data_IF_745846205107
#
_entry.id   IF_745846205107
#
_cell.length_a   1.000
_cell.length_b   1.000
_cell.length_c   1.000
_cell.angle_alpha   90.00
_cell.angle_beta   90.00
_cell.angle_gamma   90.00
#
_symmetry.space_group_name_H-M   'P 1'
#
loop_
_entity.id
_entity.type
_entity.pdbx_description
1 polymer ?
#
# COMPACT_ATOMS: atom_id res chain seq x y z
N UNK A 1 27.21 38.32 2.53
CA UNK A 1 26.12 37.38 1.26
C UNK A 1 26.20 36.02 1.76
N UNK A 2 26.17 35.49 2.64
CA UNK A 2 27.04 34.08 2.76
C UNK A 2 25.60 32.79 3.20
N UNK A 3 24.86 33.49 3.09
CA UNK A 3 24.07 32.34 3.99
C UNK A 3 22.35 31.56 3.02
N UNK A 4 22.56 32.03 1.90
CA UNK A 4 21.56 31.34 1.17
C UNK A 4 21.94 30.17 0.48
N UNK A 5 22.79 29.74 0.61
CA UNK A 5 23.73 28.44 -0.36
C UNK A 5 23.41 27.12 1.19
N UNK A 6 23.37 27.71 1.99
CA UNK A 6 23.13 26.89 3.49
C UNK A 6 21.71 26.43 3.70
N UNK A 7 20.50 27.58 3.24
CA UNK A 7 19.45 26.94 3.69
C UNK A 7 18.61 26.35 1.96
N UNK A 8 19.62 26.70 0.86
CA UNK A 8 19.23 25.47 -0.27
C UNK A 8 19.34 24.15 -0.22
N UNK A 9 20.71 23.39 0.14
CA UNK A 9 21.21 22.70 0.67
C UNK A 9 20.12 21.83 1.23
N UNK A 10 19.64 22.65 2.49
CA UNK A 10 18.22 21.91 3.65
C UNK A 10 17.04 21.47 2.99
N UNK A 11 16.85 22.32 1.97
CA UNK A 11 15.36 21.69 1.25
C UNK A 11 15.43 20.49 0.33
N UNK A 12 17.01 20.61 -0.35
CA UNK A 12 16.96 19.08 -0.85
C UNK A 12 17.16 18.12 -0.30
N UNK A 13 16.99 17.97 1.02
CA UNK A 13 16.97 16.64 2.19
C UNK A 13 16.06 16.16 3.03
N UNK A 14 15.10 17.39 2.35
CA UNK A 14 13.38 17.24 2.67
C UNK A 14 12.63 16.69 1.41
N UNK A 15 13.65 15.99 0.32
CA UNK A 15 12.85 14.97 -0.44
C UNK A 15 12.33 13.71 0.71
N UNK A 16 10.42 13.90 0.79
CA UNK A 16 9.86 12.97 1.59
C UNK A 16 10.40 11.65 1.99
N UNK A 17 11.18 11.38 2.90
CA UNK A 17 11.96 10.60 3.55
C UNK A 17 10.89 9.58 4.50
N UNK A 18 10.17 8.22 3.72
CA UNK A 18 9.37 7.44 4.17
C UNK A 18 9.37 7.49 5.77
N UNK A 19 8.89 8.06 6.71
CA UNK A 19 9.19 8.18 8.07
C UNK A 19 9.38 7.22 8.91
N UNK A 20 9.76 6.92 10.23
CA UNK A 20 9.60 5.49 10.37
C UNK A 20 8.66 5.54 11.92
N UNK A 21 8.05 6.09 11.65
CA UNK A 21 6.13 5.54 12.03
C UNK A 21 5.35 4.69 11.09
N UNK A 22 5.86 5.50 10.08
CA UNK A 22 5.20 5.15 8.74
C UNK A 22 5.30 3.41 8.31
N UNK A 23 6.97 3.09 8.51
CA UNK A 23 7.14 2.42 8.20
C UNK A 23 6.87 1.10 8.86
N UNK A 24 6.68 1.29 10.37
CA UNK A 24 6.61 0.21 11.62
C UNK A 24 4.58 -0.08 11.14
N UNK A 25 4.03 1.11 10.97
CA UNK A 25 2.62 0.91 10.26
C UNK A 25 2.09 0.31 9.46
N UNK A 26 2.54 -0.16 8.35
CA UNK A 26 3.41 -1.01 7.09
C UNK A 26 3.71 -2.20 7.74
N UNK A 27 4.24 -2.27 7.80
CA UNK A 27 5.19 -3.62 8.47
C UNK A 27 4.54 -4.55 9.43
N UNK A 28 3.32 -3.69 10.57
CA UNK A 28 2.44 -4.21 11.40
C UNK A 28 0.90 -4.89 10.22
N UNK A 29 0.70 -4.25 9.26
CA UNK A 29 -0.16 -4.34 8.51
C UNK A 29 0.36 -5.37 7.71
N UNK A 30 1.57 -6.23 7.43
CA UNK A 30 2.03 -7.04 6.14
C UNK A 30 2.12 -8.26 6.98
N UNK A 31 2.30 -8.17 8.47
CA UNK A 31 2.43 -8.85 9.54
C UNK A 31 0.77 -9.79 9.58
N UNK A 32 -0.05 -8.85 10.27
CA UNK A 32 -1.40 -9.24 10.24
C UNK A 32 -1.99 -9.65 8.25
N UNK A 33 -1.56 -9.31 7.65
CA UNK A 33 -2.23 -9.78 6.33
C UNK A 33 -1.43 -11.11 6.26
N UNK A 34 -0.20 -11.54 6.90
CA UNK A 34 0.73 -12.64 6.96
C UNK A 34 -0.22 -14.09 7.73
N UNK A 35 -1.39 -13.38 8.77
CA UNK A 35 -2.08 -14.11 9.43
C UNK A 35 -3.52 -14.92 8.49
N UNK A 36 -3.64 -14.31 7.50
CA UNK A 36 -5.14 -14.02 7.19
C UNK A 36 -5.20 -14.74 5.68
N UNK A 37 -5.77 -15.52 5.48
CA UNK A 37 -6.21 -16.13 4.17
C UNK A 37 -6.53 -15.20 2.86
N UNK A 38 -6.17 -15.30 1.54
CA UNK A 38 -6.49 -14.52 0.64
C UNK A 38 -7.77 -14.32 0.22
N UNK A 39 -8.81 -13.22 0.39
CA UNK A 39 -10.18 -13.02 0.02
C UNK A 39 -11.12 -12.77 1.45
N UNK A 40 -10.64 -13.13 2.33
CA UNK A 40 -11.60 -12.74 3.92
C UNK A 40 -11.53 -11.99 3.77
N UNK A 41 -12.62 -11.40 4.86
CA UNK A 41 -13.11 -10.18 5.74
C UNK A 41 -11.67 -9.27 6.18
N UNK A 42 -11.33 -10.02 6.73
CA UNK A 42 -10.08 -9.23 6.86
C UNK A 42 -8.95 -8.67 6.68
N UNK A 43 -8.59 -9.62 5.17
CA UNK A 43 -8.00 -8.80 4.67
C UNK A 43 -8.41 -8.08 4.14
N UNK A 44 -9.47 -7.62 3.19
CA UNK A 44 -10.21 -6.39 2.74
C UNK A 44 -9.74 -5.32 3.83
N UNK A 45 -10.12 -5.72 4.99
CA UNK A 45 -10.16 -4.82 6.60
C UNK A 45 -8.69 -4.17 6.46
N UNK A 46 -7.68 -5.38 6.14
CA UNK A 46 -6.41 -4.62 6.36
C UNK A 46 -6.01 -3.61 5.04
N UNK A 47 -6.23 -4.11 4.11
CA UNK A 47 -6.28 -3.10 2.97
C UNK A 47 -6.85 -1.82 2.39
N UNK A 48 -8.12 -1.82 3.13
CA UNK A 48 -8.51 -0.51 3.63
C UNK A 48 -7.89 -0.12 4.45
N UNK A 49 -7.15 -0.31 5.60
CA UNK A 49 -6.10 0.66 6.17
C UNK A 49 -4.93 0.76 5.74
N UNK A 50 -4.40 -0.35 5.01
CA UNK A 50 -3.11 0.39 3.70
C UNK A 50 -3.49 1.58 3.16
N UNK A 51 -4.62 1.27 2.37
CA UNK A 51 -5.04 2.73 1.44
C UNK A 51 -5.06 3.71 2.69
N UNK A 52 -6.27 4.15 3.11
CA UNK A 52 -5.69 5.38 4.03
C UNK A 52 -4.75 5.97 4.76
N UNK A 53 -3.52 4.55 5.18
CA UNK A 53 -2.20 5.39 5.35
C UNK A 53 -1.47 5.61 4.41
N UNK A 54 -2.14 5.60 2.59
CA UNK A 54 -1.10 5.93 2.09
C UNK A 54 -1.83 7.09 1.50
N UNK A 55 -2.95 7.60 2.16
CA UNK A 55 -3.71 8.94 1.72
C UNK A 55 -5.10 8.85 0.91
N UNK A 56 -5.50 7.28 0.30
CA UNK A 56 -6.52 7.06 -0.71
C UNK A 56 -7.44 6.67 0.64
N UNK A 57 -8.48 7.44 0.87
CA UNK A 57 -9.30 7.53 1.76
C UNK A 57 -10.90 7.48 1.09
N UNK A 58 -10.79 7.46 -0.36
CA UNK A 58 -11.90 7.20 -1.21
C UNK A 58 -12.06 5.94 -1.75
N UNK A 59 -11.11 5.23 -2.12
CA UNK A 59 -10.57 3.66 -2.42
C UNK A 59 -10.73 3.09 -1.05
N UNK A 60 -10.18 3.55 0.05
CA UNK A 60 -10.30 2.26 1.22
C UNK A 60 -12.08 2.14 1.77
N UNK A 61 -12.76 3.05 1.84
CA UNK A 61 -14.45 2.68 2.03
C UNK A 61 -14.56 1.44 0.76
N UNK A 62 -13.92 1.53 -0.46
CA UNK A 62 -14.56 0.68 -1.26
C UNK A 62 -14.15 -1.01 -1.47
N UNK A 63 -12.64 -0.98 -0.68
CA UNK A 63 -12.04 -1.98 -0.54
C UNK A 63 -12.80 -2.96 0.55
N UNK A 64 -13.77 -2.25 1.15
CA UNK A 64 -14.66 -2.94 2.27
C UNK A 64 -15.84 -3.51 1.52
N UNK A 65 -16.58 -3.04 0.23
CA UNK A 65 -17.07 -3.69 -0.65
C UNK A 65 -16.96 -5.57 -0.83
N UNK A 66 -17.77 -5.95 -1.00
CA UNK A 66 -18.29 -7.60 -1.66
C UNK A 66 -16.73 -7.74 -2.93
N UNK A 67 -16.16 -8.97 -2.56
CA UNK A 67 -15.38 -9.31 -3.05
C UNK A 67 -15.36 -9.16 -4.87
N UNK A 68 -16.58 -9.70 -5.32
CA UNK A 68 -17.24 -10.08 -6.64
C UNK A 68 -17.37 -8.62 -7.12
N UNK A 69 -17.77 -7.56 -6.31
CA UNK A 69 -17.67 -6.22 -6.68
C UNK A 69 -16.69 -5.24 -7.31
N UNK A 70 -17.19 -4.56 -8.67
CA UNK A 70 -16.78 -3.99 -9.52
C UNK A 70 -15.63 -2.64 -9.11
N UNK A 71 -16.38 -2.42 -7.63
CA UNK A 71 -15.80 -1.46 -6.70
C UNK A 71 -14.78 -1.91 -5.96
N UNK A 72 -14.59 -3.25 -5.74
CA UNK A 72 -13.32 -3.69 -4.76
C UNK A 72 -12.12 -3.89 -5.59
N UNK A 73 -12.54 -4.47 -7.19
CA UNK A 73 -11.55 -4.63 -8.16
C UNK A 73 -11.02 -3.49 -8.39
N UNK A 74 -11.18 -1.88 -8.48
CA UNK A 74 -11.15 -0.79 -9.14
C UNK A 74 -10.22 -0.31 -8.04
N UNK A 75 -10.61 -0.92 -6.84
CA UNK A 75 -9.98 -0.42 -5.70
C UNK A 75 -8.55 -0.77 -5.03
N UNK A 76 -8.65 -2.26 -5.57
CA UNK A 76 -7.45 -3.18 -5.61
C UNK A 76 -6.10 -2.76 -6.44
N UNK A 77 -6.88 -2.67 -7.87
CA UNK A 77 -5.78 -1.88 -8.83
C UNK A 77 -5.20 -0.72 -8.44
N UNK A 78 -6.51 0.72 -8.08
CA UNK A 78 -5.32 1.94 -7.59
C UNK A 78 -4.93 1.40 -6.44
N UNK A 79 -4.88 0.34 -5.62
CA UNK A 79 -3.82 0.31 -4.29
C UNK A 79 -2.53 -0.07 -4.71
N UNK A 80 -2.42 -0.82 -5.50
CA UNK A 80 -1.32 -1.64 -6.34
C UNK A 80 -0.78 -0.39 -6.43
N UNK A 81 -1.36 0.46 -7.75
CA UNK A 81 -0.46 1.98 -8.02
C UNK A 81 0.09 2.42 -6.92
N UNK A 82 -0.88 3.24 -6.18
CA UNK A 82 -0.16 3.77 -4.69
C UNK A 82 1.10 3.25 -4.34
N UNK A 83 0.84 1.48 -3.80
CA UNK A 83 2.49 0.51 -3.37
C UNK A 83 2.84 0.94 -4.22
N UNK A 84 2.71 0.91 -5.50
CA UNK A 84 4.14 0.65 -6.40
C UNK A 84 4.75 2.39 -6.18
N UNK A 85 3.84 3.42 -6.54
CA UNK A 85 4.31 4.53 -6.32
C UNK A 85 5.62 5.09 -5.21
N UNK A 86 5.36 5.15 -4.20
CA UNK A 86 6.04 4.63 -3.21
C UNK A 86 7.03 3.30 -2.82
N UNK A 87 7.17 2.55 -3.83
CA UNK A 87 7.96 1.80 -3.79
C UNK A 87 9.54 1.67 -3.79
N UNK A 88 9.60 3.08 -4.87
CA UNK A 88 11.26 3.71 -4.80
C UNK A 88 11.81 4.32 -3.90
N UNK A 89 10.85 4.79 -2.63
CA UNK A 89 11.41 5.28 -1.41
C UNK A 89 11.50 4.20 -0.58
N UNK A 90 10.42 2.89 -0.84
CA UNK A 90 11.15 1.68 0.39
C UNK A 90 11.90 1.10 0.10
N UNK A 91 12.77 0.72 -1.13
CA UNK A 91 13.32 0.10 -1.56
C UNK A 91 14.76 0.13 -0.82
N UNK A 92 15.04 1.96 -0.81
CA UNK A 92 16.23 2.02 0.22
C UNK A 92 16.39 1.68 1.18
N UNK A 93 15.44 1.06 2.16
CA UNK A 93 15.88 0.49 3.20
C UNK A 93 15.42 -1.22 2.91
N UNK A 94 16.64 -2.15 3.49
CA UNK A 94 16.13 -3.77 2.63
C UNK A 94 15.05 -4.09 3.58
N UNK A 95 14.78 -3.57 4.63
CA UNK A 95 13.60 -4.59 5.62
C UNK A 95 12.40 -3.87 4.78
N UNK A 96 12.53 -2.86 4.35
CA UNK A 96 11.19 -2.12 3.28
C UNK A 96 10.97 -2.84 2.08
N UNK A 97 11.91 -3.21 1.04
CA UNK A 97 12.08 -4.13 -0.04
C UNK A 97 11.31 -5.34 -0.01
N UNK A 98 11.38 -6.21 0.87
CA UNK A 98 10.67 -7.48 1.06
C UNK A 98 9.20 -7.42 1.68
N UNK A 99 8.93 -6.42 2.55
CA UNK A 99 7.91 -6.15 3.01
C UNK A 99 6.74 -5.98 2.03
N UNK A 100 7.10 -4.55 1.25
CA UNK A 100 6.78 -3.76 0.01
C UNK A 100 6.30 -5.06 -1.16
N UNK A 101 7.16 -5.84 -1.52
CA UNK A 101 7.24 -7.08 -2.20
C UNK A 101 6.06 -8.22 -1.74
N UNK A 102 5.79 -8.41 -0.34
CA UNK A 102 5.21 -9.63 -0.50
C UNK A 102 3.38 -8.58 -0.18
N UNK A 103 3.76 -7.67 -0.13
CA UNK A 103 2.21 -6.37 0.41
C UNK A 103 1.76 -6.68 -1.53
N UNK A 104 2.52 -6.17 -2.20
CA UNK A 104 2.17 -6.01 -3.78
C UNK A 104 1.63 -7.85 -4.32
N UNK A 105 2.73 -8.63 -3.47
CA UNK A 105 1.93 -9.80 -3.99
C UNK A 105 0.90 -10.52 -3.75
N UNK A 106 0.60 -9.66 -2.35
CA UNK A 106 -0.87 -10.33 -1.69
C UNK A 106 -2.21 -9.81 -2.27
N UNK A 107 -1.69 -7.83 -2.63
CA UNK A 107 -2.68 -7.38 -3.29
C UNK A 107 -3.25 -8.01 -4.98
N UNK A 108 -2.18 -8.11 -5.61
CA UNK A 108 -2.14 -9.13 -7.20
C UNK A 108 -3.18 -10.22 -6.57
N UNK A 109 -2.57 -11.31 -6.14
CA UNK A 109 -3.45 -12.28 -5.56
C UNK A 109 -4.87 -11.79 -5.50
N UNK A 110 -5.31 -10.95 -4.50
CA UNK A 110 -6.85 -11.00 -4.20
C UNK A 110 -7.32 -10.06 -5.22
N UNK A 111 -6.55 -9.40 -6.42
CA UNK A 111 -7.30 -8.60 -7.90
C UNK A 111 -7.61 -9.97 -8.72
N UNK A 112 -6.52 -11.34 -8.39
CA UNK A 112 -6.67 -12.21 -9.61
C UNK A 112 -7.64 -12.66 -9.41
N UNK A 113 -7.99 -13.36 -8.18
CA UNK A 113 -9.31 -14.07 -7.79
C UNK A 113 -10.20 -13.21 -7.79
N UNK A 114 -10.47 -11.94 -7.70
CA UNK A 114 -11.34 -10.79 -7.71
C UNK A 114 -12.09 -11.12 -9.52
N UNK A 115 -11.28 -10.98 -10.01
CA UNK A 115 -11.66 -11.22 -11.53
C UNK A 115 -11.86 -12.46 -11.93
N UNK A 116 -11.37 -13.80 -11.24
CA UNK A 116 -12.12 -15.14 -11.22
C UNK A 116 -13.37 -14.98 -11.04
N UNK A 117 -13.41 -14.79 -9.89
CA UNK A 117 -15.07 -14.74 -9.44
C UNK A 117 -16.09 -13.60 -10.16
N UNK A 118 -15.53 -12.62 -10.62
CA UNK A 118 -16.58 -11.98 -11.49
C UNK A 118 -17.20 -12.50 -12.79
N UNK A 119 -15.88 -12.86 -13.89
CA UNK A 119 -16.07 -13.64 -15.12
C UNK A 119 -16.31 -15.28 -15.21
N UNK A 120 -16.64 -15.61 -13.75
CA UNK A 120 -17.32 -17.03 -13.32
C UNK A 120 -15.66 -18.21 -13.25
N UNK A 121 -15.13 -18.95 -12.36
CA UNK A 121 -13.80 -19.67 -12.42
C UNK A 121 -15.03 -21.27 -12.86
#
# INVERSE_FOLDING_TARGET
MRSGLFAFLLLVVCAAAWNFPEKIGVYSMIHKLSEFQTGSMEERIVYAKVAMFLGDWRNSAKLSSARESAQFRDALLVLLSNINTVRSDAISDPSGADNFEYLTRRVRMSYGDSLKTYFGA
#
